data_IF_041540010210
#
_entry.id   IF_041540010210
#
_cell.length_a   1.000
_cell.length_b   1.000
_cell.length_c   1.000
_cell.angle_alpha   90.00
_cell.angle_beta   90.00
_cell.angle_gamma   90.00
#
_symmetry.space_group_name_H-M   'P 1'
#
loop_
_entity.id
_entity.type
_entity.pdbx_description
1 polymer ?
#
# COMPACT_ATOMS: atom_id res chain seq x y z
N UNK A 1 4.82 -13.77 1.10
CA UNK A 1 3.78 -12.82 -0.24
C UNK A 1 4.58 -12.65 -1.50
N UNK A 2 4.50 -14.02 -2.27
CA UNK A 2 4.30 -13.46 -3.83
C UNK A 2 3.62 -14.06 -4.35
N UNK A 3 2.40 -14.25 -3.63
CA UNK A 3 1.04 -14.81 -4.45
C UNK A 3 0.12 -13.95 -4.42
N UNK A 4 0.53 -12.51 -4.22
CA UNK A 4 -0.74 -11.49 -4.75
C UNK A 4 -0.69 -11.04 -6.03
N UNK A 5 0.55 -12.07 -6.84
CA UNK A 5 0.91 -11.64 -8.45
C UNK A 5 -0.13 -9.85 -8.91
N UNK A 6 0.24 -8.89 -8.09
CA UNK A 6 -0.21 -7.51 -8.26
C UNK A 6 0.63 -7.22 -9.86
N UNK A 7 2.05 -7.43 -9.53
CA UNK A 7 2.52 -7.14 -11.08
C UNK A 7 1.52 -7.54 -12.08
N UNK A 8 0.82 -8.85 -12.07
CA UNK A 8 -0.10 -9.50 -13.05
C UNK A 8 -1.26 -8.07 -13.94
N UNK A 9 -2.11 -7.60 -12.70
CA UNK A 9 -3.19 -7.19 -12.47
C UNK A 9 -3.24 -5.66 -12.98
N UNK A 10 -2.42 -5.26 -14.07
CA UNK A 10 -2.20 -4.11 -14.46
C UNK A 10 -3.85 -3.58 -14.77
N UNK A 11 -4.42 -4.61 -15.12
CA UNK A 11 -5.70 -4.07 -15.44
C UNK A 11 -7.12 -3.34 -14.71
N UNK A 12 -6.47 -3.76 -13.52
CA UNK A 12 -7.43 -3.28 -12.07
C UNK A 12 -6.91 -2.27 -11.65
N UNK A 13 -8.14 -1.26 -11.32
CA UNK A 13 -7.73 -0.03 -10.82
C UNK A 13 -7.11 -0.27 -9.34
N UNK A 14 -6.33 0.77 -8.57
CA UNK A 14 -6.27 0.81 -7.62
C UNK A 14 -7.53 0.70 -6.91
N UNK A 15 -8.70 1.15 -6.65
CA UNK A 15 -9.67 0.75 -5.65
C UNK A 15 -9.98 -0.48 -5.62
N UNK A 16 -9.71 -1.49 -6.83
CA UNK A 16 -9.49 -2.88 -6.85
C UNK A 16 -9.09 -3.31 -5.86
N UNK A 17 -7.71 -2.90 -6.00
CA UNK A 17 -6.87 -3.40 -5.05
C UNK A 17 -7.21 -3.26 -3.97
N UNK A 18 -7.72 -1.89 -3.61
CA UNK A 18 -7.57 -1.57 -2.43
C UNK A 18 -8.89 -2.49 -1.64
N UNK A 19 -10.17 -2.64 -2.25
CA UNK A 19 -11.06 -3.86 -1.86
C UNK A 19 -10.60 -5.17 -1.50
N UNK A 20 -9.87 -5.71 -2.25
CA UNK A 20 -8.86 -7.24 -1.93
C UNK A 20 -8.59 -6.96 -1.07
N UNK A 21 -7.30 -6.30 -0.93
CA UNK A 21 -6.68 -6.32 0.38
C UNK A 21 -7.07 -5.46 1.57
N UNK A 22 -7.99 -4.85 1.52
CA UNK A 22 -8.53 -4.51 2.86
C UNK A 22 -9.19 -4.94 4.06
N UNK A 23 -9.73 -6.14 3.94
CA UNK A 23 -10.27 -7.48 4.63
C UNK A 23 -8.81 -8.17 5.04
N UNK A 24 -8.08 -8.25 3.98
CA UNK A 24 -7.11 -9.00 4.59
C UNK A 24 -6.08 -8.39 6.01
N UNK A 25 -5.64 -6.80 5.56
CA UNK A 25 -5.40 -5.50 6.43
C UNK A 25 -5.64 -5.70 7.65
N UNK A 26 -7.01 -5.15 7.39
CA UNK A 26 -7.59 -5.40 9.11
C UNK A 26 -7.94 -6.69 9.76
N UNK A 27 -7.27 -7.69 9.35
CA UNK A 27 -7.21 -9.05 9.87
C UNK A 27 -5.85 -8.93 10.39
N UNK A 28 -4.72 -8.43 9.90
CA UNK A 28 -3.19 -8.38 10.42
C UNK A 28 -3.22 -7.34 10.94
N UNK A 29 -4.02 -6.50 11.28
CA UNK A 29 -4.12 -4.96 12.26
C UNK A 29 -4.96 -5.19 13.25
N UNK A 30 -5.68 -6.60 13.53
CA UNK A 30 -6.49 -7.05 14.37
C UNK A 30 -5.60 -7.90 15.12
N UNK A 31 -5.34 -8.75 14.48
CA UNK A 31 -4.25 -10.10 14.91
C UNK A 31 -2.71 -9.34 15.51
N UNK A 32 -2.01 -9.01 14.61
CA UNK A 32 -0.76 -7.97 14.85
C UNK A 32 -0.73 -6.89 15.91
N UNK A 33 -1.94 -5.94 15.19
CA UNK A 33 -1.50 -4.18 16.45
C UNK A 33 -1.41 -4.87 17.58
N UNK A 34 -1.79 -5.46 18.32
CA UNK A 34 -1.56 -5.44 20.03
C UNK A 34 -0.58 -5.94 20.35
N UNK A 35 0.06 -6.85 19.50
CA UNK A 35 1.83 -7.16 20.01
C UNK A 35 2.80 -6.70 19.11
N UNK A 36 3.15 -6.51 18.41
CA UNK A 36 3.88 -6.17 17.27
C UNK A 36 3.95 -4.84 16.30
N UNK A 37 3.34 -3.84 16.98
CA UNK A 37 3.12 -2.85 16.18
C UNK A 37 4.55 -2.41 15.25
N UNK A 38 5.32 -2.69 15.50
CA UNK A 38 6.87 -2.35 14.68
C UNK A 38 6.69 -3.40 13.45
N UNK A 39 6.90 -4.72 13.98
CA UNK A 39 7.02 -5.66 12.45
C UNK A 39 5.61 -5.94 11.55
N UNK A 40 4.40 -4.98 12.37
CA UNK A 40 3.28 -4.76 11.16
C UNK A 40 3.36 -3.36 10.81
N UNK A 41 4.37 -2.30 10.72
CA UNK A 41 4.24 -1.68 10.32
C UNK A 41 5.57 -1.68 9.28
N UNK A 42 6.27 -2.43 9.64
CA UNK A 42 7.21 -3.02 8.15
C UNK A 42 6.29 -4.08 6.85
N UNK A 43 5.64 -4.58 7.93
CA UNK A 43 5.03 -5.50 6.32
C UNK A 43 4.23 -4.80 6.09
N UNK A 44 3.21 -3.73 6.66
CA UNK A 44 2.29 -2.95 5.86
C UNK A 44 3.32 -1.95 5.23
N UNK A 45 4.67 -1.29 5.22
CA UNK A 45 5.84 -0.82 4.47
C UNK A 45 6.07 -1.63 3.27
N UNK A 46 6.12 -2.48 3.74
CA UNK A 46 6.38 -3.69 2.57
C UNK A 46 5.01 -3.87 1.67
N UNK A 47 3.94 -3.58 1.74
CA UNK A 47 2.63 -3.80 0.91
C UNK A 47 3.16 -1.96 0.26
N UNK A 48 3.05 -1.07 0.58
CA UNK A 48 3.54 0.25 -0.17
C UNK A 48 4.29 -0.17 -1.21
N UNK A 49 5.69 -0.80 -0.96
CA UNK A 49 6.59 -0.68 -2.03
C UNK A 49 5.97 -1.94 -3.42
N UNK A 50 4.90 -2.86 -2.90
CA UNK A 50 4.31 -3.63 -4.04
C UNK A 50 3.68 -2.64 -4.58
N UNK A 51 2.90 -2.06 -3.98
CA UNK A 51 1.84 -1.13 -4.45
C UNK A 51 2.69 0.11 -5.59
N UNK A 52 3.93 0.54 -5.35
CA UNK A 52 4.65 0.99 -6.06
C UNK A 52 5.51 0.27 -7.22
N UNK A 53 5.74 -1.09 -6.90
CA UNK A 53 5.90 -1.70 -7.93
C UNK A 53 4.63 -2.27 -9.25
N UNK A 54 3.44 -2.25 -8.39
CA UNK A 54 2.18 -2.43 -9.39
C UNK A 54 2.25 -1.07 -10.23
N UNK A 55 2.68 0.19 -9.35
CA UNK A 55 2.40 1.39 -10.06
C UNK A 55 3.19 1.71 -11.26
N UNK A 56 4.67 1.32 -10.85
CA UNK A 56 5.61 1.29 -12.29
C UNK A 56 5.00 0.19 -13.05
N UNK A 57 4.24 -0.99 -13.26
CA UNK A 57 3.84 -2.18 -13.94
C UNK A 57 2.63 -1.62 -15.14
N UNK A 58 2.27 -0.67 -13.95
CA UNK A 58 0.57 -0.15 -14.85
C UNK A 58 1.01 0.76 -15.52
N UNK A 59 1.93 2.13 -15.51
CA UNK A 59 2.21 3.16 -15.96
C UNK A 59 3.24 3.42 -16.47
N UNK A 60 3.60 3.38 -18.04
CA UNK A 60 4.94 3.13 -18.50
C UNK A 60 5.60 4.20 -18.32
N UNK A 61 5.09 5.30 -18.11
CA UNK A 61 5.88 6.58 -17.41
C UNK A 61 6.74 6.47 -16.07
N UNK A 62 6.27 5.42 -15.45
CA UNK A 62 6.55 5.26 -13.79
C UNK A 62 7.77 4.05 -13.87
N UNK A 63 7.85 3.18 -15.30
CA UNK A 63 8.73 1.68 -15.46
C UNK A 63 9.95 2.32 -15.36
N UNK A 64 10.75 1.69 -14.33
CA UNK A 64 12.24 1.79 -13.94
C UNK A 64 12.65 3.00 -12.92
N UNK A 65 11.70 3.77 -13.09
CA UNK A 65 11.22 5.09 -11.84
C UNK A 65 11.01 4.87 -10.27
N UNK A 66 11.51 3.84 -9.70
CA UNK A 66 11.61 3.55 -8.12
C UNK A 66 11.11 4.53 -7.29
N UNK A 67 11.26 5.75 -7.09
CA UNK A 67 11.48 6.92 -6.71
C UNK A 67 10.01 7.68 -7.00
N UNK A 68 10.12 7.34 -8.09
CA UNK A 68 8.77 8.23 -8.45
C UNK A 68 7.30 7.39 -8.39
N UNK A 69 7.39 5.92 -8.94
CA UNK A 69 6.34 5.40 -8.04
C UNK A 69 5.96 5.50 -6.43
N UNK A 70 7.29 5.20 -5.91
CA UNK A 70 6.55 5.61 -4.71
C UNK A 70 6.30 7.09 -3.88
N UNK A 71 6.60 8.26 -4.55
CA UNK A 71 5.97 9.38 -4.75
C UNK A 71 4.43 9.68 -5.42
N UNK A 72 4.61 8.73 -6.57
CA UNK A 72 3.01 8.24 -7.12
C UNK A 72 2.26 7.55 -6.04
N UNK A 73 2.47 6.62 -4.82
CA UNK A 73 1.51 6.19 -4.15
C UNK A 73 1.41 7.15 -3.10
N UNK A 74 2.38 8.04 -2.62
CA UNK A 74 2.04 8.80 -1.62
C UNK A 74 0.86 9.79 -2.29
N UNK A 75 0.67 10.46 -3.29
CA UNK A 75 -0.17 11.49 -3.98
C UNK A 75 -1.39 10.71 -3.99
N UNK A 76 -0.97 9.30 -4.29
CA UNK A 76 -2.66 8.74 -4.12
C UNK A 76 -3.02 8.42 -2.57
N UNK A 77 -2.30 8.71 -2.03
CA UNK A 77 -2.96 8.50 -0.29
C UNK A 77 -2.89 10.07 0.11
N UNK A 78 -2.20 11.01 -0.46
CA UNK A 78 -2.82 12.08 -0.69
C UNK A 78 -4.09 12.66 -0.61
N UNK A 79 -4.39 11.89 -1.84
CA UNK A 79 -6.09 12.52 -2.50
C UNK A 79 -7.03 11.81 -1.72
N UNK A 80 -6.39 10.62 -1.33
CA UNK A 80 -7.36 9.14 -0.87
C UNK A 80 -7.19 8.24 -0.04
N UNK A 81 -6.70 9.07 1.88
CA UNK A 81 -6.48 8.52 2.43
C UNK A 81 -6.53 7.34 3.33
N UNK A 82 -7.97 7.36 3.18
CA UNK A 82 -8.96 5.97 3.14
C UNK A 82 -8.77 4.99 2.56
N UNK A 83 -8.64 5.21 1.01
CA UNK A 83 -8.67 4.16 -0.14
C UNK A 83 -8.28 2.67 1.35
N UNK A 84 -7.01 2.84 1.17
CA UNK A 84 -6.08 1.53 2.52
C UNK A 84 -6.21 1.71 3.45
N UNK A 85 -6.92 0.78 4.74
CA UNK A 85 -6.86 0.94 5.87
C UNK A 85 -5.80 0.89 6.84
N UNK A 86 -4.72 0.58 6.05
CA UNK A 86 -3.00 0.76 6.80
C UNK A 86 -2.74 1.88 6.53
N UNK A 87 -3.02 2.95 5.62
CA UNK A 87 -2.28 4.19 5.16
C UNK A 87 -3.24 4.72 6.32
N UNK A 88 -3.67 5.12 7.04
CA UNK A 88 -4.15 6.08 8.23
C UNK A 88 -3.40 5.47 9.37
N UNK A 89 -3.10 4.11 9.95
CA UNK A 89 -2.37 3.98 11.07
C UNK A 89 -1.01 3.91 10.60
N UNK A 90 -0.36 4.18 9.36
CA UNK A 90 0.84 4.32 9.14
C UNK A 90 1.35 5.39 9.30
N UNK A 91 0.63 6.64 8.77
CA UNK A 91 0.82 7.79 8.88
C UNK A 91 0.02 8.74 9.01
N UNK A 92 -0.93 8.24 9.80
CA UNK A 92 -1.48 9.66 11.14
C UNK A 92 -0.50 9.73 11.84
N UNK A 93 0.34 8.87 12.40
CA UNK A 93 1.39 9.11 13.40
C UNK A 93 2.49 10.17 12.82
N UNK A 94 2.85 10.59 11.89
CA UNK A 94 3.39 11.56 10.83
C UNK A 94 2.57 12.83 10.48
N UNK A 95 1.55 13.32 10.78
CA UNK A 95 0.64 14.37 10.93
C UNK A 95 0.77 15.19 12.26
N UNK A 96 1.70 15.22 12.84
CA UNK A 96 1.76 16.04 14.05
C UNK A 96 2.99 15.99 14.95
N UNK A 97 4.02 16.61 13.95
CA UNK A 97 5.04 17.71 14.58
C UNK A 97 5.00 18.67 13.76
#
# INVERSE_FOLDING_TARGET
MRDWQLDRRIDKRINDLAKMFNPILRGWMNYYGRYHKSALSRALMHLDLRLARWAMSKYRRLRRHRRRARYWVQDVRRREPALFAHWRLLYRATAGR
#
